data_IF_805402499842
#
_entry.id   IF_805402499842
#
_cell.length_a   1.000
_cell.length_b   1.000
_cell.length_c   1.000
_cell.angle_alpha   90.00
_cell.angle_beta   90.00
_cell.angle_gamma   90.00
#
_symmetry.space_group_name_H-M   'P 1'
#
loop_
_entity.id
_entity.type
_entity.pdbx_description
1 polymer ?
#
# COMPACT_ATOMS: atom_id res chain seq x y z
N UNK A 1 -8.57 -23.08 23.61
CA UNK A 1 -8.07 -22.46 24.73
C UNK A 1 -7.14 -21.75 23.92
N UNK A 2 -5.90 -22.12 23.38
CA UNK A 2 -5.30 -20.81 22.69
C UNK A 2 -5.12 -19.74 22.34
N UNK A 3 -6.66 -19.61 20.95
CA UNK A 3 -7.10 -18.80 20.41
C UNK A 3 -8.05 -17.79 21.57
N UNK A 4 -8.73 -18.09 22.03
CA UNK A 4 -9.11 -17.51 23.26
C UNK A 4 -8.21 -16.36 24.18
N UNK A 5 -6.56 -17.26 24.23
CA UNK A 5 -6.14 -16.52 25.04
C UNK A 5 -5.56 -15.08 24.38
N UNK A 6 -4.99 -15.42 22.86
CA UNK A 6 -4.28 -13.99 22.44
C UNK A 6 -5.80 -13.06 22.65
N UNK A 7 -6.85 -13.70 22.08
CA UNK A 7 -7.67 -12.39 21.97
C UNK A 7 -8.36 -12.13 23.39
N UNK A 8 -7.77 -12.20 24.66
CA UNK A 8 -7.88 -11.98 26.01
C UNK A 8 -6.66 -10.68 25.66
N UNK A 9 -5.84 -11.24 25.59
CA UNK A 9 -4.40 -10.73 25.14
C UNK A 9 -4.34 -8.89 24.35
N UNK A 10 -4.75 -9.34 23.20
CA UNK A 10 -4.98 -8.64 22.29
C UNK A 10 -6.19 -7.70 22.51
N UNK A 11 -6.80 -7.72 23.47
CA UNK A 11 -8.36 -6.55 23.88
C UNK A 11 -7.69 -5.49 24.87
N UNK A 12 -6.85 -6.92 26.06
CA UNK A 12 -6.18 -5.91 27.34
C UNK A 12 -4.95 -5.03 26.69
N UNK A 13 -4.35 -5.42 25.55
CA UNK A 13 -2.83 -4.43 24.86
C UNK A 13 -3.92 -3.58 24.37
N UNK A 14 -4.93 -3.76 23.34
CA UNK A 14 -5.83 -2.63 23.00
C UNK A 14 -6.35 -1.62 23.77
N UNK A 15 -6.84 -1.94 25.19
CA UNK A 15 -7.30 -0.98 25.65
C UNK A 15 -6.46 -0.11 26.55
N UNK A 16 -5.25 -0.76 26.95
CA UNK A 16 -4.06 0.41 27.38
C UNK A 16 -3.20 1.10 26.68
N UNK A 17 -3.41 0.44 25.12
CA UNK A 17 -3.05 1.74 24.12
C UNK A 17 -3.97 2.88 23.98
N UNK A 18 -5.22 2.30 24.05
CA UNK A 18 -6.44 3.16 23.94
C UNK A 18 -6.40 4.22 25.25
N UNK A 19 -6.19 4.32 26.27
CA UNK A 19 -6.35 4.57 27.30
C UNK A 19 -5.03 5.61 27.36
N UNK A 20 -3.48 5.23 27.35
CA UNK A 20 -2.54 5.83 26.93
C UNK A 20 -2.40 7.04 25.62
N UNK A 21 -3.04 6.50 24.42
CA UNK A 21 -3.65 7.73 23.45
C UNK A 21 -4.61 8.54 24.38
N UNK A 22 -5.45 8.36 24.51
CA UNK A 22 -6.28 9.38 25.37
C UNK A 22 -5.79 10.14 26.75
N UNK A 23 -4.78 9.95 27.24
CA UNK A 23 -3.91 10.24 28.17
C UNK A 23 -2.95 11.68 27.37
N UNK A 24 -2.82 11.85 25.95
CA UNK A 24 -2.40 12.67 25.23
C UNK A 24 -0.99 12.80 24.86
N UNK A 25 0.50 13.41 25.21
CA UNK A 25 1.39 13.32 24.84
C UNK A 25 2.26 12.20 25.80
N UNK A 26 1.54 11.21 27.12
CA UNK A 26 2.14 10.26 27.87
C UNK A 26 1.97 9.10 26.54
N UNK A 27 1.39 9.19 25.79
CA UNK A 27 1.17 8.14 24.68
C UNK A 27 2.96 8.03 24.07
N UNK A 28 3.72 8.79 23.85
CA UNK A 28 4.81 8.84 23.34
C UNK A 28 5.77 8.09 24.32
N UNK A 29 5.57 7.69 25.49
CA UNK A 29 6.16 6.68 26.53
C UNK A 29 5.63 5.28 26.68
N UNK A 30 4.66 5.53 25.69
CA UNK A 30 4.16 3.65 25.90
C UNK A 30 5.49 2.49 25.15
N UNK A 31 5.67 1.56 25.81
CA UNK A 31 6.82 1.16 25.36
C UNK A 31 6.47 0.06 23.89
N UNK A 32 7.55 0.34 22.85
CA UNK A 32 7.21 0.00 22.06
C UNK A 32 6.74 -1.47 21.64
N UNK A 33 7.22 -2.32 22.71
CA UNK A 33 6.75 -3.77 22.64
C UNK A 33 5.27 -4.05 23.02
N UNK A 34 4.44 -3.06 23.68
CA UNK A 34 3.25 -3.12 23.51
C UNK A 34 2.29 -2.63 22.49
N UNK A 35 2.91 -1.82 21.04
CA UNK A 35 2.02 -1.67 20.19
C UNK A 35 2.85 -3.03 18.84
N UNK A 36 3.79 -3.02 19.10
CA UNK A 36 4.85 -3.47 17.97
C UNK A 36 4.62 -5.30 18.31
N UNK A 37 5.00 -5.55 19.29
CA UNK A 37 5.43 -7.09 19.60
C UNK A 37 3.97 -7.77 19.89
N UNK A 38 3.18 -7.10 20.93
CA UNK A 38 1.76 -7.87 21.03
C UNK A 38 1.10 -6.96 20.18
N UNK A 39 0.87 -6.07 20.38
CA UNK A 39 -0.84 -5.29 19.71
C UNK A 39 -1.18 -5.86 18.30
N UNK A 40 0.62 -5.62 17.69
CA UNK A 40 0.01 -5.82 15.58
C UNK A 40 0.80 -7.58 15.42
N UNK A 41 1.57 -8.21 16.45
CA UNK A 41 1.60 -9.70 16.31
C UNK A 41 0.45 -10.37 17.16
N UNK A 42 -0.47 -9.84 17.88
CA UNK A 42 -1.54 -10.72 18.08
C UNK A 42 -2.62 -10.56 17.27
N UNK A 43 -2.90 -9.48 16.68
CA UNK A 43 -3.87 -9.36 15.70
C UNK A 43 -3.39 -9.96 14.25
N UNK A 44 -1.91 -10.01 13.51
CA UNK A 44 -1.79 -11.23 12.65
C UNK A 44 -1.93 -12.29 12.47
N UNK A 45 -1.46 -13.59 14.22
CA UNK A 45 -1.49 -13.98 14.69
C UNK A 45 -3.03 -14.64 14.20
N UNK A 46 -3.98 -13.93 15.35
CA UNK A 46 -5.31 -14.29 15.22
C UNK A 46 -5.67 -14.75 13.54
N UNK A 47 -5.25 -13.00 12.53
CA UNK A 47 -5.51 -14.04 11.24
C UNK A 47 -5.14 -14.51 10.36
N UNK A 48 -3.87 -14.97 10.05
CA UNK A 48 -3.20 -16.33 9.89
C UNK A 48 -3.33 -17.62 10.23
N UNK A 49 -3.31 -17.87 11.73
CA UNK A 49 -3.44 -19.18 11.99
C UNK A 49 -4.79 -19.23 12.47
N UNK A 50 -5.44 -18.30 12.77
CA UNK A 50 -7.26 -18.94 13.64
C UNK A 50 -8.78 -17.93 12.66
N UNK A 51 -8.12 -17.92 11.11
CA UNK A 51 -8.90 -17.35 10.43
C UNK A 51 -10.12 -18.33 10.33
N UNK A 52 -11.04 -17.31 10.83
CA UNK A 52 -12.29 -17.69 11.34
C UNK A 52 -13.78 -16.70 10.35
N UNK A 53 -13.95 -17.53 9.67
CA UNK A 53 -15.20 -16.88 8.37
C UNK A 53 -16.23 -16.36 9.46
N UNK A 54 -16.29 -14.79 9.67
CA UNK A 54 -17.65 -14.37 9.92
C UNK A 54 -17.77 -14.44 11.93
N UNK A 55 -16.88 -14.88 12.48
CA UNK A 55 -17.20 -14.91 14.11
C UNK A 55 -17.38 -13.75 14.31
N UNK A 56 -17.98 -13.49 15.43
CA UNK A 56 -18.71 -11.33 15.43
C UNK A 56 -17.19 -10.85 15.98
N UNK A 57 -17.09 -11.67 16.95
CA UNK A 57 -15.83 -11.51 17.53
C UNK A 57 -14.86 -10.77 16.54
N UNK A 58 -14.44 -11.40 15.98
CA UNK A 58 -13.46 -11.23 14.52
C UNK A 58 -13.37 -9.84 13.72
N UNK A 59 -14.45 -9.60 13.75
CA UNK A 59 -15.34 -8.56 12.75
C UNK A 59 -15.22 -7.45 14.29
N UNK A 60 -15.48 -7.30 15.42
CA UNK A 60 -15.10 -6.41 16.41
C UNK A 60 -13.71 -5.92 16.16
N UNK A 61 -12.59 -7.08 16.40
CA UNK A 61 -11.07 -7.11 16.63
C UNK A 61 -10.72 -6.56 15.72
N UNK A 62 -11.19 -6.46 14.06
CA UNK A 62 -11.15 -5.95 12.78
C UNK A 62 -11.12 -4.61 13.00
N UNK A 63 -12.31 -3.87 13.62
CA UNK A 63 -12.77 -2.79 13.51
C UNK A 63 -11.67 -1.98 14.13
N UNK A 64 -11.85 -2.29 15.33
CA UNK A 64 -10.78 -1.75 16.91
C UNK A 64 -9.66 -1.46 16.17
N UNK A 65 -9.26 -2.43 15.25
CA UNK A 65 -7.31 -2.56 14.80
C UNK A 65 -7.26 -1.56 13.53
N UNK A 66 -8.62 -1.65 12.68
CA UNK A 66 -8.21 -0.70 11.49
C UNK A 66 -8.81 0.50 12.05
N UNK A 67 -9.70 0.71 12.96
CA UNK A 67 -9.80 2.16 13.71
C UNK A 67 -8.15 2.49 14.40
N UNK A 68 -7.67 2.16 15.08
CA UNK A 68 -6.61 2.50 15.99
C UNK A 68 -5.60 3.01 15.02
N UNK A 69 -5.39 1.78 13.71
CA UNK A 69 -4.20 1.80 12.59
C UNK A 69 -4.47 3.40 12.26
N UNK A 70 -5.77 3.57 11.67
CA UNK A 70 -6.10 4.58 11.02
C UNK A 70 -5.96 5.90 11.87
N UNK A 71 -5.77 6.04 13.09
CA UNK A 71 -5.63 7.28 14.14
C UNK A 71 -4.04 7.69 14.47
N UNK A 72 -3.41 6.52 14.28
CA UNK A 72 -1.75 6.34 14.70
C UNK A 72 -0.86 6.41 13.47
N UNK A 73 -1.17 6.33 11.85
CA UNK A 73 -0.53 5.93 11.48
C UNK A 73 0.41 7.14 11.17
N UNK A 74 0.22 8.08 11.17
CA UNK A 74 0.75 9.49 11.07
C UNK A 74 0.95 10.15 12.95
N UNK A 75 0.31 9.43 13.52
CA UNK A 75 0.77 10.12 15.00
C UNK A 75 2.33 10.69 15.43
N UNK A 76 2.38 11.29 15.68
CA UNK A 76 4.37 11.85 15.61
C UNK A 76 4.71 11.64 16.86
N UNK A 77 3.65 11.03 17.70
CA UNK A 77 4.01 10.77 19.27
C UNK A 77 4.57 9.05 19.46
N UNK A 78 4.26 8.37 17.91
CA UNK A 78 4.95 7.56 17.83
C UNK A 78 6.16 7.71 16.97
N UNK A 79 7.21 7.81 17.59
CA UNK A 79 9.05 8.34 17.41
C UNK A 79 9.60 7.74 16.69
N UNK A 80 9.05 6.34 17.23
CA UNK A 80 10.01 5.30 15.89
C UNK A 80 9.73 5.01 14.71
N UNK A 81 10.09 5.40 13.65
CA UNK A 81 9.85 5.12 12.40
C UNK A 81 9.56 3.34 12.14
N UNK A 82 10.13 2.49 12.81
CA UNK A 82 10.20 1.36 12.44
C UNK A 82 8.90 0.39 12.73
N UNK A 83 8.39 0.81 14.21
CA UNK A 83 7.13 0.97 14.49
C UNK A 83 5.72 1.14 13.69
N UNK A 84 5.77 2.43 12.88
CA UNK A 84 4.93 2.94 12.42
C UNK A 84 5.37 2.61 10.67
N UNK A 85 6.24 1.61 10.26
CA UNK A 85 6.37 1.34 9.08
C UNK A 85 5.69 -0.34 9.40
N UNK A 86 5.74 -0.94 10.70
CA UNK A 86 5.48 -2.04 10.89
C UNK A 86 3.69 -2.32 11.08
N UNK A 87 3.54 -0.96 11.51
CA UNK A 87 1.88 -0.65 11.56
C UNK A 87 1.08 -0.60 9.39
N UNK A 88 2.04 0.24 9.25
CA UNK A 88 1.57 0.05 7.75
C UNK A 88 1.55 -1.44 6.97
N UNK A 89 2.60 -1.85 6.85
CA UNK A 89 3.09 -3.70 6.72
C UNK A 89 2.07 -4.31 7.42
N UNK A 90 1.36 -4.01 8.63
CA UNK A 90 0.33 -5.01 8.43
C UNK A 90 -1.23 -4.77 8.42
N UNK A 91 -1.52 -3.38 8.18
CA UNK A 91 -2.11 -2.97 7.29
C UNK A 91 -2.56 -3.31 5.86
N UNK A 92 -1.56 -2.98 5.39
CA UNK A 92 -1.01 -3.85 3.66
C UNK A 92 -1.57 -5.33 3.60
N UNK A 93 -0.72 -6.05 4.88
CA UNK A 93 -1.52 -7.59 4.93
C UNK A 93 -2.83 -7.82 4.78
N UNK A 94 -3.63 -6.56 5.73
CA UNK A 94 -4.85 -7.07 6.14
C UNK A 94 -5.75 -6.83 5.05
N UNK A 95 -5.18 -5.73 4.31
CA UNK A 95 -6.23 -5.10 3.72
C UNK A 95 -6.26 -6.42 2.32
N UNK A 96 -5.47 -6.98 2.33
CA UNK A 96 -5.77 -8.74 1.66
C UNK A 96 -6.85 -9.23 2.08
N UNK A 97 -7.31 -9.49 2.84
CA UNK A 97 -8.63 -10.42 3.07
C UNK A 97 -10.11 -9.65 2.76
N UNK A 98 -10.76 -10.14 2.33
CA UNK A 98 -12.04 -9.84 2.06
C UNK A 98 -13.06 -9.07 3.02
N UNK A 99 -12.79 -9.70 4.37
CA UNK A 99 -13.70 -9.81 6.09
C UNK A 99 -12.90 -8.35 6.62
N UNK A 100 -11.47 -8.09 5.75
CA UNK A 100 -10.52 -6.96 6.56
C UNK A 100 -11.01 -5.95 5.57
N UNK A 101 -11.58 -5.74 4.87
CA UNK A 101 -11.55 -4.77 3.71
C UNK A 101 -13.00 -4.10 3.83
N UNK A 102 -13.90 -5.11 4.56
CA UNK A 102 -15.18 -4.52 5.01
C UNK A 102 -15.02 -3.71 5.92
N UNK A 103 -14.47 -4.15 7.23
CA UNK A 103 -14.22 -3.31 8.30
C UNK A 103 -13.55 -2.07 8.80
N UNK A 104 -12.30 -2.03 7.32
CA UNK A 104 -12.03 -0.77 6.72
C UNK A 104 -13.36 0.30 6.32
N UNK A 105 -14.10 -0.52 5.27
CA UNK A 105 -14.96 0.10 5.16
C UNK A 105 -16.25 0.48 5.73
N UNK A 106 -15.99 -0.36 7.09
CA UNK A 106 -17.15 0.23 8.08
C UNK A 106 -16.76 0.89 8.88
N UNK A 107 -15.39 1.20 9.05
CA UNK A 107 -14.93 2.49 10.08
C UNK A 107 -15.54 3.89 9.58
N UNK A 108 -15.76 4.73 10.95
CA UNK A 108 -16.77 5.90 10.84
C UNK A 108 -15.98 6.62 9.61
N UNK A 109 -16.45 8.34 9.13
CA UNK A 109 -15.65 8.43 7.92
C UNK A 109 -15.16 9.27 8.47
N UNK A 110 -15.00 10.28 9.45
CA UNK A 110 -13.95 10.72 9.97
C UNK A 110 -12.76 9.92 9.84
N UNK A 111 -12.52 8.70 10.64
CA UNK A 111 -11.32 7.49 10.63
C UNK A 111 -11.06 7.13 9.40
N UNK A 112 -11.54 7.09 8.69
CA UNK A 112 -11.67 7.00 6.75
C UNK A 112 -10.89 8.06 6.16
N UNK A 113 -11.05 8.93 6.06
CA UNK A 113 -10.17 10.54 5.96
C UNK A 113 -9.29 10.34 6.51
N UNK A 114 -9.16 10.30 7.93
CA UNK A 114 -7.49 10.21 8.11
C UNK A 114 -6.86 9.08 7.83
N UNK A 115 -7.08 8.34 7.67
CA UNK A 115 -6.84 7.24 6.81
C UNK A 115 -6.10 6.90 5.28
N UNK A 116 -7.00 7.57 4.78
CA UNK A 116 -6.72 8.27 3.05
C UNK A 116 -5.14 9.45 2.77
N UNK A 117 -5.81 10.55 3.88
CA UNK A 117 -4.85 11.70 3.89
C UNK A 117 -3.63 11.05 4.39
N UNK A 118 -3.35 9.84 5.22
CA UNK A 118 -2.24 9.22 5.57
C UNK A 118 -1.75 8.46 4.91
N UNK A 119 -2.70 8.09 3.39
CA UNK A 119 -2.05 6.96 2.53
C UNK A 119 -1.19 7.97 1.48
N UNK A 120 -2.16 8.86 1.07
CA UNK A 120 -2.13 9.81 0.35
C UNK A 120 -1.07 10.67 0.31
N UNK A 121 -0.13 10.86 1.86
CA UNK A 121 0.91 11.69 1.76
C UNK A 121 1.50 11.16 1.15
N UNK A 122 2.35 12.48 0.25
CA UNK A 122 3.73 12.20 -0.43
C UNK A 122 4.69 11.33 0.16
N UNK A 123 5.44 10.77 -0.58
CA UNK A 123 6.36 9.72 -0.55
C UNK A 123 7.41 10.31 -0.15
N UNK A 124 7.77 11.68 0.26
CA UNK A 124 9.01 12.18 1.23
C UNK A 124 9.30 11.47 2.25
N UNK A 125 10.05 10.54 2.85
CA UNK A 125 10.53 10.42 3.89
C UNK A 125 9.73 9.09 5.36
N UNK A 126 8.95 7.67 4.02
CA UNK A 126 8.10 7.24 4.94
C UNK A 126 8.40 5.86 3.82
N UNK A 127 8.19 4.92 4.77
CA UNK A 127 7.87 3.58 3.41
C UNK A 127 6.35 3.45 2.53
N UNK A 128 6.81 4.17 1.49
CA UNK A 128 5.41 4.36 0.60
C UNK A 128 5.62 3.13 -0.66
N UNK A 129 5.83 2.02 -0.43
CA UNK A 129 5.92 1.06 -1.19
C UNK A 129 4.89 -0.25 -0.43
N UNK A 130 4.46 -0.27 0.86
CA UNK A 130 2.95 -0.61 1.49
C UNK A 130 1.84 -0.03 1.12
N UNK A 131 2.25 2.14 1.49
CA UNK A 131 1.07 2.53 1.04
C UNK A 131 0.32 2.43 -0.56
N UNK A 132 1.60 2.37 -1.32
CA UNK A 132 1.23 2.04 -2.67
C UNK A 132 0.07 0.89 -2.84
N UNK A 133 0.91 -0.28 -2.25
CA UNK A 133 0.11 -1.64 -2.32
C UNK A 133 -1.12 -1.26 -1.38
N UNK A 134 -1.25 -0.76 -0.42
CA UNK A 134 -3.22 -0.65 0.21
C UNK A 134 -3.75 0.26 -0.76
N UNK A 135 -3.03 1.39 -1.85
CA UNK A 135 -3.63 1.80 -2.55
C UNK A 135 -4.43 0.65 -3.45
N UNK A 136 -3.63 0.24 -4.42
CA UNK A 136 -3.57 -0.63 -5.37
C UNK A 136 -4.65 -2.03 -4.90
N UNK A 137 -4.42 -2.24 -3.56
CA UNK A 137 -5.77 -3.24 -3.53
C UNK A 137 -7.09 -2.94 -2.89
N UNK A 138 -7.74 -1.50 -2.82
CA UNK A 138 -8.61 -1.28 -3.36
C UNK A 138 -9.41 -1.06 -4.02
N UNK A 139 -8.67 -0.91 -5.90
CA UNK A 139 -8.70 -1.28 -6.70
C UNK A 139 -8.87 -3.12 -7.59
N UNK A 140 -8.30 -3.66 -6.58
CA UNK A 140 -8.08 -5.16 -7.40
C UNK A 140 -9.45 -5.95 -7.35
N UNK A 141 -9.78 -6.20 -8.58
CA UNK A 141 -10.79 -6.70 -9.54
C UNK A 141 -11.31 -5.81 -10.07
N UNK A 142 -11.33 -4.05 -10.11
CA UNK A 142 -12.02 -3.19 -11.50
C UNK A 142 -10.45 -2.42 -11.62
N UNK A 143 -10.77 -1.51 -12.76
CA UNK A 143 -10.03 -0.72 -13.77
C UNK A 143 -9.14 -1.27 -14.93
N UNK A 144 -8.45 -1.06 -15.93
CA UNK A 144 -7.94 -1.38 -17.06
C UNK A 144 -7.03 -2.90 -16.95
N UNK A 145 -6.33 -1.83 -16.13
CA UNK A 145 -5.45 -3.29 -15.54
C UNK A 145 -5.77 -4.53 -14.76
N UNK A 146 -6.96 -4.63 -13.98
CA UNK A 146 -7.48 -5.52 -13.34
C UNK A 146 -8.07 -6.33 -14.28
N UNK A 147 -8.74 -6.27 -15.55
CA UNK A 147 -9.52 -7.23 -16.78
C UNK A 147 -8.43 -8.16 -16.49
N UNK A 148 -7.44 -8.38 -16.81
CA UNK A 148 -6.63 -9.23 -17.53
C UNK A 148 -6.22 -10.37 -15.78
N UNK A 149 -7.08 -10.75 -15.55
CA UNK A 149 -6.94 -11.84 -14.00
C UNK A 149 -6.38 -12.41 -14.31
N UNK A 150 -5.89 -13.38 -15.30
CA UNK A 150 -4.85 -14.01 -15.02
C UNK A 150 -2.99 -13.29 -14.79
N UNK A 151 -2.79 -12.39 -15.22
CA UNK A 151 -1.32 -11.77 -15.34
C UNK A 151 -1.29 -10.92 -14.20
N UNK A 152 -1.28 -11.30 -13.19
CA UNK A 152 -0.26 -10.55 -11.46
C UNK A 152 0.75 -11.79 -11.57
N UNK A 153 2.00 -11.50 -12.04
CA UNK A 153 3.46 -12.43 -11.99
C UNK A 153 3.95 -11.96 -10.88
N UNK A 154 3.27 -10.71 -9.83
CA UNK A 154 4.21 -10.73 -8.59
C UNK A 154 4.16 -11.50 -7.78
N UNK A 155 5.32 -12.40 -7.66
CA UNK A 155 5.99 -13.21 -6.27
C UNK A 155 6.16 -12.55 -5.26
N UNK A 156 6.35 -11.20 -4.95
CA UNK A 156 6.59 -10.68 -4.12
C UNK A 156 4.75 -10.49 -3.30
N UNK A 157 3.91 -9.77 -4.02
CA UNK A 157 2.48 -10.24 -3.71
C UNK A 157 2.14 -11.34 -3.45
N UNK A 158 2.33 -12.44 -3.94
CA UNK A 158 2.19 -14.18 -3.57
C UNK A 158 2.92 -14.49 -2.26
N UNK A 159 4.24 -14.20 -1.98
CA UNK A 159 5.11 -14.42 -0.98
C UNK A 159 4.29 -13.37 0.50
N UNK A 160 3.38 -12.25 0.33
CA UNK A 160 2.55 -12.23 1.38
C UNK A 160 1.33 -12.65 1.59
N UNK A 161 1.05 -13.92 0.21
CA UNK A 161 -0.11 -14.61 0.35
C UNK A 161 0.68 -16.08 1.34
N UNK A 162 -0.55 -16.62 2.02
CA UNK A 162 -0.58 -17.96 2.11
C UNK A 162 -1.60 -18.16 1.50
N UNK A 163 -1.63 -18.92 0.64
CA UNK A 163 -2.47 -20.07 -0.02
C UNK A 163 -4.09 -19.63 0.04
N UNK A 164 -3.97 -18.86 -0.11
CA UNK A 164 -5.60 -18.32 -0.28
C UNK A 164 -6.03 -17.43 -1.56
N UNK A 165 -6.70 -18.18 -2.72
CA UNK A 165 -7.22 -17.73 -3.71
C UNK A 165 -8.17 -16.81 -3.18
N UNK A 166 -8.23 -15.16 -3.25
CA UNK A 166 -8.75 -14.69 -2.94
C UNK A 166 -10.07 -13.92 -4.03
N UNK A 167 -11.01 -13.82 -3.49
CA UNK A 167 -11.86 -12.85 -4.52
C UNK A 167 -11.61 -12.09 -4.54
N UNK A 168 -11.95 -11.62 -6.50
CA UNK A 168 -11.61 -9.93 -6.40
C UNK A 168 -12.86 -9.28 -6.10
N UNK A 169 -12.24 -8.12 -4.92
CA UNK A 169 -13.11 -7.67 -3.83
C UNK A 169 -13.10 -6.22 -3.77
N UNK A 170 -12.73 -5.19 -4.79
CA UNK A 170 -12.86 -4.01 -4.81
C UNK A 170 -13.63 -3.17 -4.18
N UNK A 171 -12.96 -2.29 -3.49
CA UNK A 171 -13.48 -1.27 -2.17
C UNK A 171 -14.20 0.18 -3.20
N UNK A 172 -15.06 0.22 -3.69
CA UNK A 172 -16.21 1.25 -4.11
C UNK A 172 -16.24 2.48 -3.28
N UNK A 173 -16.06 2.00 -2.07
CA UNK A 173 -16.10 3.22 -1.15
C UNK A 173 -14.56 4.00 -0.98
N UNK A 174 -13.51 3.04 -1.21
CA UNK A 174 -12.58 3.52 -0.59
C UNK A 174 -12.24 4.55 -2.20
N UNK A 175 -12.53 4.05 -2.99
CA UNK A 175 -12.51 4.47 -4.63
C UNK A 175 -13.33 5.87 -4.68
N UNK A 176 -14.45 6.22 -4.21
CA UNK A 176 -14.99 7.70 -3.99
C UNK A 176 -14.51 8.29 -3.27
N UNK A 177 -14.27 8.03 -1.84
CA UNK A 177 -13.72 9.08 -0.94
C UNK A 177 -12.09 9.49 -1.57
N UNK A 178 -11.24 8.63 -1.79
CA UNK A 178 -10.00 9.23 -2.13
C UNK A 178 -10.52 10.02 -3.24
N UNK A 179 -11.44 9.99 -4.18
CA UNK A 179 -11.20 10.97 -5.46
C UNK A 179 -12.10 12.50 -4.97
N UNK A 180 -12.98 12.23 -3.82
CA UNK A 180 -13.39 13.47 -3.42
C UNK A 180 -12.31 14.18 -2.33
N UNK A 181 -11.44 12.85 -1.69
CA UNK A 181 -10.41 13.82 -1.54
C UNK A 181 -9.28 14.77 -2.39
N UNK A 182 -8.85 14.04 -3.43
CA UNK A 182 -8.14 14.75 -4.00
C UNK A 182 -8.59 15.52 -4.70
N UNK A 183 -10.08 15.72 -5.45
CA UNK A 183 -10.25 16.90 -5.93
C UNK A 183 -10.82 17.97 -4.91
N UNK A 184 -11.13 17.82 -3.39
CA UNK A 184 -10.99 18.76 -2.72
C UNK A 184 -9.68 19.44 -1.92
N UNK A 185 -8.69 18.57 -1.84
CA UNK A 185 -7.54 18.92 -1.67
C UNK A 185 -6.61 19.16 -2.74
N UNK A 186 -6.28 20.05 -3.12
CA UNK A 186 -5.76 20.02 -4.68
C UNK A 186 -3.64 19.91 -3.99
N UNK A 187 -3.32 21.04 -3.33
CA UNK A 187 -2.09 20.49 -2.91
C UNK A 187 -1.28 19.37 -2.43
N UNK A 188 -2.76 18.28 -1.43
CA UNK A 188 -2.17 17.49 -1.05
C UNK A 188 -2.22 16.36 -2.49
N UNK A 189 -2.81 16.70 -3.75
CA UNK A 189 -2.81 15.44 -4.63
C UNK A 189 -2.31 15.89 -5.78
N UNK A 190 -1.72 17.66 -5.59
CA UNK A 190 -0.20 17.80 -6.48
C UNK A 190 0.92 17.15 -5.73
N UNK A 191 0.85 17.36 -4.31
CA UNK A 191 2.49 16.64 -4.00
C UNK A 191 2.41 14.91 -3.96
N UNK A 192 1.19 14.17 -3.70
CA UNK A 192 1.13 12.93 -4.11
C UNK A 192 1.27 12.52 -5.63
N UNK A 193 0.93 12.99 -6.76
CA UNK A 193 1.17 12.90 -7.37
C UNK A 193 2.49 13.38 -8.66
N UNK A 194 3.11 14.33 -7.82
CA UNK A 194 4.18 14.47 -8.25
C UNK A 194 5.39 13.25 -7.55
N UNK A 195 5.25 12.87 -6.54
CA UNK A 195 5.92 11.97 -5.57
C UNK A 195 5.55 10.82 -6.64
N UNK A 196 4.76 10.56 -7.00
CA UNK A 196 4.03 8.85 -7.64
C UNK A 196 4.87 8.74 -9.14
N UNK A 197 5.15 9.90 -9.95
CA UNK A 197 5.68 9.99 -11.17
C UNK A 197 7.12 10.40 -10.13
N UNK A 198 7.60 11.08 -9.59
CA UNK A 198 9.42 10.81 -9.06
C UNK A 198 9.61 9.38 -9.32
N UNK A 199 8.53 8.39 -8.13
CA UNK A 199 9.03 7.05 -7.99
C UNK A 199 8.54 6.28 -8.93
N UNK A 200 8.12 6.45 -10.06
CA UNK A 200 7.84 5.66 -11.04
C UNK A 200 8.87 5.90 -12.35
N UNK A 201 9.26 7.16 -12.71
CA UNK A 201 10.68 7.45 -12.90
C UNK A 201 11.92 6.73 -12.39
N UNK A 202 12.23 6.82 -11.34
CA UNK A 202 13.25 6.03 -10.21
C UNK A 202 13.05 4.58 -10.78
N UNK A 203 12.08 3.32 -10.42
CA UNK A 203 11.59 2.37 -10.20
C UNK A 203 11.82 1.91 -11.49
N UNK A 204 11.60 2.56 -12.83
CA UNK A 204 11.33 2.08 -13.65
C UNK A 204 12.82 1.89 -14.83
N UNK A 205 13.90 3.31 -14.47
CA UNK A 205 15.13 3.71 -14.62
C UNK A 205 16.05 2.32 -13.77
N UNK A 206 15.55 1.74 -12.38
CA UNK A 206 16.33 0.72 -11.97
C UNK A 206 16.01 -0.77 -12.40
N UNK A 207 14.63 -0.55 -12.82
CA UNK A 207 14.47 -2.13 -13.57
C UNK A 207 15.24 -1.89 -14.99
N UNK A 208 15.08 -1.18 -15.44
CA UNK A 208 15.81 -1.02 -16.76
C UNK A 208 17.25 -0.91 -16.90
N UNK A 209 17.95 -0.47 -15.66
CA UNK A 209 19.24 -0.85 -15.48
C UNK A 209 19.85 -2.44 -15.29
N UNK A 210 18.94 -2.95 -14.30
CA UNK A 210 18.94 -4.46 -14.16
C UNK A 210 18.79 -5.22 -15.05
N UNK A 211 17.81 -4.90 -15.92
CA UNK A 211 17.36 -5.69 -16.85
C UNK A 211 18.21 -5.99 -18.19
N UNK A 212 19.37 -4.75 -18.29
CA UNK A 212 20.08 -4.47 -19.39
C UNK A 212 21.22 -5.36 -18.89
N UNK A 213 21.45 -5.67 -17.49
CA UNK A 213 23.07 -6.27 -16.76
C UNK A 213 22.26 -7.97 -16.82
N UNK A 214 21.10 -8.40 -17.04
CA UNK A 214 20.89 -9.41 -16.96
C UNK A 214 21.06 -10.08 -18.32
N UNK A 215 21.59 -9.44 -19.20
CA UNK A 215 21.39 -10.01 -20.66
C UNK A 215 22.41 -10.94 -20.95
N UNK A 216 22.29 -12.31 -21.43
CA UNK A 216 23.04 -13.04 -21.98
C UNK A 216 24.84 -13.04 -21.83
N UNK A 217 25.13 -12.19 -22.96
CA UNK A 217 26.12 -11.31 -23.11
C UNK A 217 27.55 -11.76 -21.60
N UNK A 218 26.37 -11.32 -20.35
CA UNK A 218 27.15 -10.73 -19.34
C UNK A 218 27.19 -12.02 -18.26
N UNK A 219 26.13 -12.78 -18.49
CA UNK A 219 26.13 -13.72 -17.62
C UNK A 219 26.75 -15.21 -17.55
N UNK A 220 27.90 -15.36 -18.85
CA UNK A 220 29.09 -16.28 -19.19
C UNK A 220 30.05 -16.75 -17.42
N UNK A 221 30.03 -15.31 -16.67
CA UNK A 221 31.30 -15.25 -15.74
C UNK A 221 30.55 -15.47 -14.29
N UNK A 222 29.22 -15.30 -13.83
CA UNK A 222 28.99 -15.61 -12.66
C UNK A 222 27.50 -16.21 -12.37
N UNK A 223 27.18 -16.93 -12.39
CA UNK A 223 25.92 -17.58 -11.82
C UNK A 223 25.05 -18.08 -10.71
N UNK A 224 25.82 -17.68 -9.05
CA UNK A 224 25.76 -17.30 -8.21
C UNK A 224 24.91 -15.98 -7.92
N UNK A 225 25.13 -14.89 -8.70
CA UNK A 225 25.19 -13.52 -8.26
C UNK A 225 23.75 -13.12 -8.99
N UNK A 226 23.11 -13.82 -9.96
CA UNK A 226 22.94 -14.02 -10.89
C UNK A 226 20.86 -14.12 -10.34
N UNK A 227 21.18 -14.77 -9.68
CA UNK A 227 19.73 -14.74 -8.65
C UNK A 227 18.86 -13.99 -7.57
N UNK A 228 20.17 -13.29 -7.06
CA UNK A 228 20.14 -12.42 -6.26
C UNK A 228 19.49 -10.94 -6.90
N UNK A 229 20.26 -10.80 -8.34
CA UNK A 229 20.02 -9.91 -9.45
C UNK A 229 18.91 -10.15 -9.90
N UNK A 230 18.02 -11.19 -10.55
CA UNK A 230 16.89 -11.64 -10.69
C UNK A 230 15.54 -10.97 -10.35
N UNK A 231 15.56 -11.89 -8.60
CA UNK A 231 15.17 -11.41 -7.66
C UNK A 231 14.86 -9.61 -7.39
N UNK A 232 15.59 -8.60 -7.42
CA UNK A 232 15.79 -7.63 -7.11
C UNK A 232 14.74 -7.06 -8.74
N UNK A 233 15.41 -7.11 -10.02
CA UNK A 233 14.69 -6.56 -11.13
C UNK A 233 13.51 -6.96 -11.11
N UNK A 234 13.10 -8.24 -10.27
CA UNK A 234 11.52 -8.69 -10.49
C UNK A 234 10.93 -7.66 -9.50
N UNK A 235 11.80 -7.49 -8.43
CA UNK A 235 10.79 -6.73 -7.32
C UNK A 235 10.53 -5.35 -7.65
N UNK A 236 11.53 -4.73 -8.40
CA UNK A 236 11.61 -3.34 -9.22
C UNK A 236 10.60 -3.20 -10.50
N UNK A 237 10.29 -4.18 -11.04
CA UNK A 237 9.50 -4.36 -12.44
C UNK A 237 7.85 -4.34 -11.02
N UNK A 238 7.55 -4.88 -10.28
CA UNK A 238 6.51 -5.17 -9.17
C UNK A 238 6.05 -3.71 -9.26
N UNK A 239 7.24 -3.02 -8.44
CA UNK A 239 6.90 -1.78 -7.73
C UNK A 239 7.05 -0.55 -8.93
N UNK A 240 7.24 -0.53 -10.18
CA UNK A 240 6.73 -0.13 -11.26
C UNK A 240 5.21 -0.04 -11.34
N UNK A 241 5.08 -1.54 -11.72
CA UNK A 241 3.58 -1.66 -12.59
C UNK A 241 2.49 -1.48 -11.46
N UNK A 242 2.90 -1.21 -9.88
CA UNK A 242 1.90 -0.94 -8.83
C UNK A 242 1.38 0.84 -8.56
N UNK A 243 3.19 1.18 -9.20
CA UNK A 243 2.86 2.86 -9.49
C UNK A 243 2.32 3.06 -10.75
N UNK A 244 2.54 2.55 -11.34
CA UNK A 244 1.22 2.73 -13.02
C UNK A 244 0.05 2.51 -12.72
N UNK A 245 -0.20 1.26 -12.10
CA UNK A 245 -1.90 1.18 -11.11
C UNK A 245 -2.21 2.76 -10.92
N UNK A 246 -1.48 2.86 -9.42
CA UNK A 246 -1.85 3.75 -8.52
C UNK A 246 -2.08 5.09 -9.13
N UNK A 247 -1.18 5.77 -10.27
CA UNK A 247 -1.82 6.70 -11.00
C UNK A 247 -2.79 6.65 -11.88
N UNK A 248 -3.13 5.32 -12.75
CA UNK A 248 -4.15 5.12 -14.00
C UNK A 248 -5.58 5.25 -12.78
N UNK A 249 -5.51 4.34 -11.19
CA UNK A 249 -6.50 4.97 -10.23
C UNK A 249 -6.89 6.15 -9.84
N UNK A 250 -5.85 6.93 -9.78
CA UNK A 250 -6.21 8.26 -9.01
C UNK A 250 -6.83 8.81 -10.48
N UNK A 251 -6.18 9.04 -11.62
CA UNK A 251 -6.72 9.93 -12.79
C UNK A 251 -7.95 9.00 -13.38
N UNK A 252 -8.59 7.65 -12.73
CA UNK A 252 -9.83 7.96 -12.56
C UNK A 252 -10.88 8.04 -12.24
N UNK A 253 -10.53 8.10 -10.67
CA UNK A 253 -10.60 8.97 -9.94
C UNK A 253 -11.24 10.52 -9.41
N UNK A 254 -10.05 10.59 -9.47
CA UNK A 254 -10.13 12.23 -9.59
C UNK A 254 -9.26 12.98 -11.24
N UNK A 255 -10.17 13.02 -12.51
CA UNK A 255 -9.57 13.20 -13.24
C UNK A 255 -8.98 14.66 -13.88
N UNK A 256 -9.90 15.70 -12.74
CA UNK A 256 -9.87 16.86 -12.44
C UNK A 256 -8.31 17.71 -12.31
N UNK A 257 -7.42 16.33 -11.48
CA UNK A 257 -6.61 16.81 -10.48
C UNK A 257 -5.43 17.15 -11.67
N UNK A 258 -5.57 16.09 -13.17
CA UNK A 258 -5.02 16.44 -14.28
C UNK A 258 -5.18 17.26 -15.46
N UNK A 259 -6.16 17.04 -15.45
CA UNK A 259 -7.58 17.52 -17.28
C UNK A 259 -7.64 19.23 -16.53
N UNK A 260 -7.72 19.48 -15.58
CA UNK A 260 -8.26 20.90 -15.50
C UNK A 260 -7.51 22.01 -16.24
N UNK A 261 -8.07 21.96 -17.85
CA UNK A 261 -7.25 23.44 -18.29
C UNK A 261 -6.77 24.36 -18.44
N UNK A 262 -7.26 25.21 -16.74
CA UNK A 262 -7.42 26.26 -16.30
C UNK A 262 -6.39 26.43 -15.29
N UNK A 263 -6.08 25.52 -15.04
CA UNK A 263 -5.05 25.09 -14.37
C UNK A 263 -3.42 24.69 -14.56
N UNK A 264 -2.49 25.58 -14.37
CA UNK A 264 -1.11 25.45 -14.97
C UNK A 264 -0.64 24.42 -13.94
N UNK A 265 -0.75 23.81 -13.17
CA UNK A 265 -0.20 23.21 -12.49
C UNK A 265 -0.53 21.47 -12.84
N UNK A 266 -1.90 21.48 -13.15
CA UNK A 266 -2.51 20.50 -13.75
C UNK A 266 -1.98 19.82 -14.87
N UNK A 267 -1.83 21.68 -15.91
CA UNK A 267 -0.79 21.12 -17.31
C UNK A 267 0.60 20.77 -17.12
N UNK A 268 1.07 21.15 -16.00
CA UNK A 268 2.66 20.83 -16.04
C UNK A 268 2.60 18.90 -15.56
N UNK A 269 1.15 18.69 -14.66
CA UNK A 269 1.39 17.18 -14.54
C UNK A 269 1.27 16.30 -15.38
N UNK A 270 0.05 16.71 -16.64
CA UNK A 270 -0.17 15.92 -17.77
C UNK A 270 0.80 15.65 -18.15
N UNK A 271 1.90 16.86 -19.07
CA UNK A 271 2.84 16.72 -19.33
C UNK A 271 3.73 16.20 -19.01
N UNK A 272 4.18 15.83 -17.72
CA UNK A 272 5.28 15.18 -17.03
C UNK A 272 4.73 13.59 -17.25
N UNK A 273 3.27 13.38 -16.47
CA UNK A 273 3.02 12.08 -16.86
C UNK A 273 3.61 11.33 -18.36
N UNK A 274 2.86 12.46 -19.65
CA UNK A 274 2.95 11.75 -20.96
C UNK A 274 4.39 11.60 -21.56
N UNK A 275 5.25 12.48 -20.67
CA UNK A 275 6.75 12.17 -21.07
C UNK A 275 7.37 11.11 -20.14
N UNK A 276 6.65 10.67 -19.24
CA UNK A 276 7.44 9.34 -18.82
C UNK A 276 6.92 8.31 -19.37
N UNK A 277 5.17 8.17 -19.60
CA UNK A 277 4.70 7.05 -20.36
C UNK A 277 5.33 7.13 -21.91
N UNK A 278 5.41 8.08 -22.47
CA UNK A 278 6.49 7.97 -23.81
C UNK A 278 7.69 7.22 -23.56
N UNK A 279 8.50 7.62 -22.20
CA UNK A 279 9.74 6.72 -22.05
C UNK A 279 9.91 5.34 -21.72
N UNK A 280 8.69 5.12 -21.12
CA UNK A 280 8.37 3.55 -20.42
C UNK A 280 7.72 2.83 -22.09
N UNK A 281 7.10 3.81 -22.80
CA UNK A 281 6.79 2.72 -24.19
C UNK A 281 7.85 2.51 -25.09
N UNK A 282 8.43 3.66 -25.30
CA UNK A 282 9.86 3.93 -26.42
C UNK A 282 11.17 2.77 -26.05
N UNK A 283 10.82 2.85 -24.89
CA UNK A 283 11.91 1.80 -24.31
C UNK A 283 12.07 -0.01 -24.00
N UNK A 284 10.10 -0.18 -24.14
CA UNK A 284 9.70 -1.50 -24.11
C UNK A 284 9.76 -1.73 -25.67
N UNK A 285 9.35 -1.18 -26.00
CA UNK A 285 9.18 -1.21 -27.79
C UNK A 285 10.14 -1.05 -28.68
N UNK A 286 11.67 -0.58 -27.96
CA UNK A 286 13.07 -0.55 -28.54
C UNK A 286 13.01 -2.14 -28.78
N UNK A 287 13.40 -2.84 -29.74
CA UNK A 287 13.24 -3.95 -30.00
C UNK A 287 14.74 -5.02 -29.24
N UNK A 288 15.12 -4.68 -28.22
CA UNK A 288 16.16 -5.31 -27.71
C UNK A 288 15.86 -5.76 -26.56
N UNK A 289 14.78 -5.91 -26.33
CA UNK A 289 14.20 -7.36 -25.16
C UNK A 289 13.72 -8.32 -26.07
N UNK A 290 13.89 -9.09 -26.95
CA UNK A 290 13.61 -10.58 -26.70
C UNK A 290 14.37 -11.30 -25.91
N UNK A 291 12.87 -11.94 -24.77
CA UNK A 291 13.30 -12.73 -24.31
C UNK A 291 13.47 -14.41 -24.87
#
# INVERSE_FOLDING_TARGET
EKRRDIVILHRCVYRTLQIASEAGNLFSFVPEIYLNDIYLNTFTALNVYYPTEDSGINREIAGDFVQFIANHMQDTRIVNSDVRDNMTQCLSAFCFYSGSLRALESMREYNRTVLIRALLTPYANRPWAMTNLILVRFWKGCGFGFRYSQSYPSKFLQSLRKDRVQDSSPSMKYQQEIGRYLTSHSDDAIGFLNSLLGQLNWAFSEFMGLLKDLTPTKSRYMPTIEHRQMKICSTCFDVTVSLLRTIEMTICVAPTVILDRHSNTSEMLLIRLLQLLGQIINRLAAKTYVL
#
